data_IF_951386646754
#
_entry.id   IF_951386646754
#
_cell.length_a   1.000
_cell.length_b   1.000
_cell.length_c   1.000
_cell.angle_alpha   90.00
_cell.angle_beta   90.00
_cell.angle_gamma   90.00
#
_symmetry.space_group_name_H-M   'P 1'
#
loop_
_entity.id
_entity.type
_entity.pdbx_description
1 polymer ?
#
# COMPACT_ATOMS: atom_id res chain seq x y z
N UNK A 1 53.51 58.80 -28.01
CA UNK A 1 52.76 57.80 -28.49
C UNK A 1 53.06 56.21 -27.41
N UNK A 2 51.65 56.04 -26.50
CA UNK A 2 51.70 54.65 -25.70
C UNK A 2 50.68 54.90 -25.22
N UNK A 3 49.19 54.61 -25.57
CA UNK A 3 48.44 53.35 -25.16
C UNK A 3 47.56 53.74 -24.07
N UNK A 4 46.63 54.61 -24.35
CA UNK A 4 45.20 54.62 -24.06
C UNK A 4 44.10 53.49 -24.43
N UNK A 5 44.46 52.62 -23.77
CA UNK A 5 43.71 51.03 -23.54
C UNK A 5 43.67 50.43 -22.49
N UNK A 6 42.81 50.77 -21.36
CA UNK A 6 42.68 49.56 -20.30
C UNK A 6 41.08 49.73 -19.82
N UNK A 7 40.29 50.50 -20.49
CA UNK A 7 39.23 50.60 -19.83
C UNK A 7 38.16 49.98 -20.82
N UNK A 8 38.06 48.73 -21.06
CA UNK A 8 36.45 48.22 -21.66
C UNK A 8 36.17 46.79 -21.51
N UNK A 9 36.56 46.40 -20.65
CA UNK A 9 36.75 44.55 -20.83
C UNK A 9 36.24 44.34 -19.27
N UNK A 10 35.37 44.59 -18.56
CA UNK A 10 34.80 43.77 -17.58
C UNK A 10 33.16 44.46 -16.59
N UNK A 11 32.72 43.87 -17.70
CA UNK A 11 31.21 44.05 -17.77
C UNK A 11 30.46 43.12 -18.43
N UNK A 12 30.21 42.00 -18.58
CA UNK A 12 29.43 40.77 -19.05
C UNK A 12 29.74 40.16 -18.38
N UNK A 13 28.29 39.86 -17.95
CA UNK A 13 27.44 38.54 -17.35
C UNK A 13 27.94 37.33 -16.05
N UNK A 14 27.62 38.10 -15.39
CA UNK A 14 26.94 37.73 -13.83
C UNK A 14 25.34 37.95 -13.29
N UNK A 15 24.88 37.93 -14.26
CA UNK A 15 23.40 37.81 -13.79
C UNK A 15 22.83 36.30 -13.67
N UNK A 16 23.61 36.18 -12.61
CA UNK A 16 23.11 34.70 -11.92
C UNK A 16 21.37 34.80 -11.69
N UNK A 17 20.72 34.83 -12.54
CA UNK A 17 19.21 34.78 -11.83
C UNK A 17 19.17 33.46 -11.20
N UNK A 18 18.70 33.87 -9.84
CA UNK A 18 18.35 33.14 -9.11
C UNK A 18 17.08 32.50 -9.74
N UNK A 19 17.14 31.58 -10.17
CA UNK A 19 15.82 30.73 -10.81
C UNK A 19 15.10 30.43 -9.23
N UNK A 20 13.83 30.72 -8.98
CA UNK A 20 13.23 30.63 -8.13
C UNK A 20 13.05 29.31 -8.15
N UNK A 21 13.76 28.29 -7.35
CA UNK A 21 13.22 27.03 -7.42
C UNK A 21 11.52 26.63 -6.79
N UNK A 22 10.98 26.55 -7.57
CA UNK A 22 9.77 25.84 -7.46
C UNK A 22 9.86 25.10 -6.34
N UNK A 23 9.90 25.49 -4.98
CA UNK A 23 9.43 24.66 -3.87
C UNK A 23 7.94 24.26 -3.72
N UNK A 24 7.69 22.59 -4.60
CA UNK A 24 6.76 22.39 -4.93
C UNK A 24 6.77 20.67 -3.48
N UNK A 25 5.82 20.50 -2.82
CA UNK A 25 5.52 19.49 -2.36
C UNK A 25 4.86 18.60 -2.96
N UNK A 26 5.27 17.29 -2.58
CA UNK A 26 4.27 16.15 -3.04
C UNK A 26 2.68 16.86 -1.92
N UNK A 27 1.61 16.53 -2.82
CA UNK A 27 -0.36 16.61 -2.51
C UNK A 27 -0.14 18.16 -2.66
N UNK A 28 1.12 19.12 -3.37
CA UNK A 28 -0.14 20.22 -3.72
C UNK A 28 -0.27 20.15 -4.99
N UNK A 29 -1.30 21.01 -4.70
CA UNK A 29 -2.06 21.73 -6.31
C UNK A 29 -1.44 21.89 -7.72
N UNK A 30 -1.99 21.01 -9.08
CA UNK A 30 -0.98 21.73 -9.48
C UNK A 30 -1.93 22.22 -10.80
N UNK A 31 -1.37 22.60 -12.02
CA UNK A 31 -2.30 23.46 -12.67
C UNK A 31 -2.75 24.83 -11.97
N UNK A 32 -2.29 26.10 -12.13
CA UNK A 32 -2.32 27.37 -11.85
C UNK A 32 -3.65 27.87 -10.69
N UNK A 33 -3.10 28.68 -10.35
CA UNK A 33 -3.39 30.32 -10.97
C UNK A 33 -2.47 31.49 -11.09
N UNK A 34 -0.91 31.53 -11.11
CA UNK A 34 0.19 31.95 -11.24
C UNK A 34 1.04 31.60 -12.29
N UNK A 35 1.00 31.67 -13.48
CA UNK A 35 1.93 30.75 -14.72
C UNK A 35 3.54 31.50 -14.32
N UNK A 36 3.27 32.83 -13.72
CA UNK A 36 4.37 33.42 -13.66
C UNK A 36 5.65 33.05 -12.76
N UNK A 37 4.86 32.13 -11.51
CA UNK A 37 5.39 31.60 -10.41
C UNK A 37 6.13 30.00 -10.86
N UNK A 38 5.19 29.36 -11.17
CA UNK A 38 5.60 27.97 -11.84
C UNK A 38 4.48 27.38 -12.62
N UNK A 39 4.57 27.64 -13.60
CA UNK A 39 3.67 27.46 -15.20
C UNK A 39 2.95 25.20 -15.22
N UNK A 40 3.86 24.92 -14.63
CA UNK A 40 3.44 23.39 -14.30
C UNK A 40 4.04 23.39 -13.12
N UNK A 41 4.41 23.59 -11.81
CA UNK A 41 3.97 23.68 -10.76
C UNK A 41 4.95 22.10 -10.71
N UNK A 42 4.48 20.90 -10.51
CA UNK A 42 5.52 20.07 -9.62
C UNK A 42 6.46 19.32 -11.25
N UNK A 43 6.11 19.72 -12.18
CA UNK A 43 7.21 19.30 -13.35
C UNK A 43 8.85 20.62 -12.95
N UNK A 44 8.84 21.01 -12.19
CA UNK A 44 9.77 22.36 -12.15
C UNK A 44 10.93 21.44 -10.78
N UNK A 45 9.95 20.86 -9.76
CA UNK A 45 10.53 20.20 -8.67
C UNK A 45 11.22 19.12 -8.88
N UNK A 46 12.43 18.76 -8.88
CA UNK A 46 12.79 17.23 -8.78
C UNK A 46 12.28 16.06 -8.48
N UNK A 47 12.14 15.30 -8.79
CA UNK A 47 11.06 14.07 -9.08
C UNK A 47 9.33 14.23 -8.31
N UNK A 48 9.07 15.05 -9.12
CA UNK A 48 7.22 15.22 -8.88
C UNK A 48 6.97 15.27 -10.50
N UNK A 49 5.39 14.59 -10.17
CA UNK A 49 4.79 14.83 -11.16
C UNK A 49 3.30 15.23 -11.29
N UNK A 50 2.73 16.22 -12.06
CA UNK A 50 1.18 16.76 -11.89
C UNK A 50 0.21 15.43 -12.30
N UNK A 51 -0.76 15.14 -11.31
CA UNK A 51 -1.63 14.46 -11.95
C UNK A 51 -2.72 15.33 -12.60
N UNK A 52 -2.80 15.40 -13.87
CA UNK A 52 -4.05 16.33 -14.29
C UNK A 52 -5.11 15.93 -13.96
N UNK A 53 -5.97 14.61 -13.51
CA UNK A 53 -7.03 14.36 -12.93
C UNK A 53 -7.52 14.99 -11.61
N UNK A 54 -6.54 14.90 -10.65
CA UNK A 54 -6.22 15.03 -9.19
C UNK A 54 -6.20 16.52 -9.03
N UNK A 55 -5.24 17.65 -10.31
CA UNK A 55 -4.49 18.63 -10.18
C UNK A 55 -3.67 18.43 -8.61
N UNK A 56 -3.05 17.52 -8.39
CA UNK A 56 -1.89 17.51 -7.40
C UNK A 56 -0.84 17.01 -8.05
N UNK A 57 0.56 17.44 -7.25
CA UNK A 57 1.64 16.97 -7.16
C UNK A 57 2.04 15.55 -7.13
N UNK A 58 2.18 14.44 -7.62
CA UNK A 58 3.00 13.27 -6.63
C UNK A 58 4.42 13.13 -6.97
N UNK A 59 4.82 12.01 -6.83
CA UNK A 59 6.35 11.76 -6.72
C UNK A 59 6.30 11.15 -8.39
N UNK A 60 7.88 10.96 -8.65
CA UNK A 60 7.75 10.77 -10.21
C UNK A 60 9.26 9.91 -9.95
N UNK A 61 9.39 8.49 -9.63
CA UNK A 61 8.60 8.10 -9.57
C UNK A 61 7.61 7.39 -8.32
N UNK A 62 6.21 7.28 -8.63
CA UNK A 62 5.59 7.40 -7.13
C UNK A 62 5.59 6.50 -6.36
N UNK A 63 5.65 7.49 -5.20
CA UNK A 63 5.72 6.59 -4.09
C UNK A 63 4.30 5.82 -3.33
N UNK A 64 4.39 5.10 -2.04
CA UNK A 64 3.56 3.66 -1.76
C UNK A 64 1.93 4.99 -1.26
N UNK A 65 1.16 4.16 -2.10
CA UNK A 65 -0.15 4.66 -2.00
C UNK A 65 -0.19 6.15 -2.54
N UNK A 66 0.50 6.43 -3.63
CA UNK A 66 -0.09 7.45 -4.39
C UNK A 66 -0.57 6.32 -5.79
N UNK A 67 -1.36 7.40 -6.66
CA UNK A 67 -2.16 7.25 -7.96
C UNK A 67 -1.19 7.00 -8.71
N UNK A 68 -1.28 5.54 -9.50
CA UNK A 68 -0.55 5.83 -10.48
C UNK A 68 -1.58 5.26 -11.61
N UNK A 69 -1.24 5.08 -13.04
CA UNK A 69 -1.55 4.70 -14.31
C UNK A 69 -0.86 4.52 -15.36
N UNK A 70 -1.09 4.28 -16.44
CA UNK A 70 -0.15 4.34 -17.79
C UNK A 70 0.43 5.43 -17.81
N UNK A 71 1.47 5.74 -17.92
CA UNK A 71 2.62 7.15 -17.48
C UNK A 71 2.73 7.47 -16.00
N UNK A 72 2.37 6.81 -15.13
CA UNK A 72 2.83 6.92 -14.02
C UNK A 72 2.99 6.18 -13.03
N UNK A 73 4.66 5.61 -13.53
CA UNK A 73 5.12 4.14 -12.84
C UNK A 73 5.50 4.89 -11.08
N UNK A 74 5.60 3.16 -10.96
CA UNK A 74 5.37 3.57 -8.96
C UNK A 74 7.37 3.71 -9.31
N UNK A 75 7.83 3.97 -7.70
CA UNK A 75 9.10 3.41 -7.39
C UNK A 75 9.47 2.09 -7.66
N UNK A 76 10.73 2.18 -6.56
CA UNK A 76 11.49 0.43 -6.81
C UNK A 76 10.71 0.26 -5.58
N UNK A 77 10.66 -1.56 -6.04
CA UNK A 77 9.90 -2.33 -4.92
C UNK A 77 8.32 -2.07 -5.21
N UNK A 78 7.87 -1.19 -5.90
CA UNK A 78 6.30 -0.70 -5.92
C UNK A 78 5.57 -1.29 -7.22
N UNK A 79 4.49 -1.83 -7.22
CA UNK A 79 3.48 -1.85 -8.66
C UNK A 79 2.26 -1.56 -8.24
N UNK A 80 1.64 -0.98 -9.66
CA UNK A 80 0.64 -0.47 -9.86
C UNK A 80 -0.41 -1.66 -9.79
N UNK A 81 -1.06 -1.09 -8.26
CA UNK A 81 -2.17 -2.35 -8.10
C UNK A 81 -3.27 -2.40 -9.29
N UNK A 82 -3.69 -3.24 -10.20
CA UNK A 82 -4.76 -2.81 -11.04
C UNK A 82 -6.32 -2.86 -9.91
N UNK A 83 -7.19 -2.35 -10.65
CA UNK A 83 -8.79 -1.93 -9.61
C UNK A 83 -8.61 -0.45 -8.73
N UNK A 84 -7.28 -0.12 -7.93
CA UNK A 84 -7.44 0.24 -7.03
C UNK A 84 -6.44 1.83 -7.83
N UNK A 85 -5.74 1.80 -8.78
CA UNK A 85 -5.02 2.75 -8.92
C UNK A 85 -3.90 3.00 -8.74
N UNK A 86 -3.27 2.58 -7.26
CA UNK A 86 -2.33 3.03 -6.60
C UNK A 86 -1.11 1.59 -6.36
N UNK A 87 0.01 2.86 -6.01
CA UNK A 87 1.19 1.89 -5.98
C UNK A 87 0.94 1.13 -4.51
N UNK A 88 1.25 -0.11 -4.23
CA UNK A 88 1.79 -0.93 -3.02
C UNK A 88 2.74 -1.28 -3.26
N UNK A 89 3.19 -2.59 -2.38
CA UNK A 89 4.34 -3.38 -2.23
C UNK A 89 4.86 -4.54 -3.35
N UNK A 90 5.90 -4.50 -4.25
CA UNK A 90 5.91 -5.90 -4.55
C UNK A 90 6.98 -6.73 -4.29
N UNK A 91 6.71 -7.69 -3.73
CA UNK A 91 5.54 -8.35 -2.98
C UNK A 91 4.47 -7.32 -2.05
N UNK A 92 3.19 -8.14 -2.41
CA UNK A 92 2.53 -7.42 -1.68
C UNK A 92 2.10 -7.87 -0.34
N UNK A 93 2.36 -6.92 0.90
CA UNK A 93 1.83 -7.20 2.49
C UNK A 93 0.94 -7.75 2.16
N UNK A 94 0.63 -7.94 3.97
CA UNK A 94 -0.79 -8.28 4.42
C UNK A 94 -1.55 -7.35 4.38
N UNK A 95 -3.08 -7.20 4.09
CA UNK A 95 -4.42 -6.62 3.80
C UNK A 95 -3.95 -5.64 2.35
N UNK A 96 -3.27 -6.04 1.68
CA UNK A 96 -2.92 -5.34 0.42
C UNK A 96 -3.77 -6.36 -0.84
N UNK A 97 -4.04 -5.53 -1.78
CA UNK A 97 -4.90 -6.28 -3.00
C UNK A 97 -3.51 -6.81 -3.72
N UNK A 98 -4.23 -7.84 -4.29
CA UNK A 98 -3.65 -9.00 -4.80
C UNK A 98 -3.80 -9.80 -5.95
N UNK A 99 -3.66 -9.99 -7.01
CA UNK A 99 -3.86 -10.77 -7.95
C UNK A 99 -3.15 -11.67 -8.40
N UNK A 100 -3.74 -13.18 -7.95
CA UNK A 100 -2.91 -14.26 -8.21
C UNK A 100 -1.88 -14.55 -9.35
N UNK A 101 -2.70 -14.34 -10.01
CA UNK A 101 -2.32 -14.73 -11.76
C UNK A 101 -1.01 -13.58 -12.48
N UNK A 102 -0.85 -12.73 -11.32
CA UNK A 102 0.17 -11.37 -12.07
C UNK A 102 1.51 -11.50 -10.85
N UNK A 103 2.48 -11.80 -11.28
CA UNK A 103 3.33 -11.73 -10.39
C UNK A 103 4.35 -10.49 -9.51
N UNK A 104 3.74 -9.25 -10.09
CA UNK A 104 4.14 -7.90 -9.69
C UNK A 104 3.12 -7.72 -8.67
N UNK A 105 2.08 -8.60 -8.73
CA UNK A 105 0.53 -8.53 -7.38
C UNK A 105 0.65 -9.90 -6.82
N UNK A 106 1.82 -10.41 -6.92
CA UNK A 106 1.66 -11.58 -5.65
C UNK A 106 1.91 -10.93 -4.08
N UNK A 107 1.51 -11.51 -3.47
CA UNK A 107 1.76 -11.51 -2.20
C UNK A 107 3.28 -12.05 -1.40
N UNK A 108 3.79 -11.25 -0.53
CA UNK A 108 4.83 -11.78 -0.32
C UNK A 108 4.80 -13.26 0.27
N UNK A 109 6.50 -13.98 1.23
CA UNK A 109 6.48 -14.80 1.86
C UNK A 109 5.73 -15.04 3.09
N UNK A 110 5.08 -16.02 3.00
CA UNK A 110 4.07 -16.47 4.45
C UNK A 110 3.00 -15.70 3.99
N UNK A 111 2.72 -15.55 2.78
CA UNK A 111 1.24 -14.41 2.94
C UNK A 111 0.37 -15.47 1.47
N UNK A 112 -0.98 -15.69 1.25
CA UNK A 112 -1.54 -15.94 0.15
C UNK A 112 -2.76 -15.24 -0.31
N UNK A 113 -3.07 -15.03 -1.50
CA UNK A 113 -4.06 -14.11 -2.00
C UNK A 113 -5.85 -14.89 -1.61
N UNK A 114 -6.36 -14.65 -1.02
CA UNK A 114 -7.84 -14.76 -0.54
C UNK A 114 -8.39 -14.91 -1.90
N UNK A 115 -8.75 -15.82 -2.61
CA UNK A 115 -9.38 -15.92 -3.77
C UNK A 115 -11.11 -14.91 -4.19
N UNK A 116 -11.61 -14.59 -2.80
CA UNK A 116 -12.74 -13.83 -2.71
C UNK A 116 -12.12 -12.04 -2.83
N UNK A 117 -11.61 -12.25 -1.38
CA UNK A 117 -10.74 -10.72 -1.00
C UNK A 117 -10.04 -9.84 -1.90
N UNK A 118 -9.59 -10.98 -2.58
CA UNK A 118 -8.17 -10.32 -3.52
C UNK A 118 -7.21 -9.52 -2.71
N UNK A 119 -7.38 -9.90 -1.52
CA UNK A 119 -6.26 -9.63 -0.49
C UNK A 119 -5.05 -10.50 -0.02
N UNK A 120 -3.88 -10.32 0.57
CA UNK A 120 -2.98 -11.02 1.07
C UNK A 120 -3.32 -11.20 2.72
N UNK A 121 -3.42 -12.55 3.23
CA UNK A 121 -3.52 -12.90 4.55
C UNK A 121 -2.56 -14.03 4.66
N UNK A 122 -2.00 -14.08 5.83
CA UNK A 122 -1.14 -15.50 6.19
C UNK A 122 -2.00 -16.83 5.74
N UNK A 123 -1.34 -17.86 5.49
CA UNK A 123 -0.86 -18.91 4.58
C UNK A 123 -0.24 -20.14 5.70
N UNK A 124 -0.89 -20.30 6.66
CA UNK A 124 -2.22 -20.58 6.88
C UNK A 124 -3.00 -19.08 7.73
N UNK A 125 -3.93 -19.22 7.70
CA UNK A 125 -4.46 -17.61 8.49
C UNK A 125 -4.42 -17.87 9.76
N UNK A 126 -4.02 -16.85 10.11
CA UNK A 126 -4.07 -15.86 11.65
C UNK A 126 -5.08 -15.80 12.46
N UNK A 127 -5.02 -15.15 13.44
CA UNK A 127 -5.99 -14.94 14.29
C UNK A 127 -7.38 -14.03 13.90
N UNK A 128 -8.15 -13.51 13.43
CA UNK A 128 -9.31 -12.78 13.16
C UNK A 128 -8.47 -12.74 11.44
N UNK A 129 -7.89 -13.19 10.55
CA UNK A 129 -7.82 -13.44 9.39
C UNK A 129 -9.09 -14.31 9.04
N UNK A 130 -9.48 -13.82 7.37
CA UNK A 130 -10.63 -14.91 6.55
C UNK A 130 -10.04 -16.15 6.33
N UNK A 131 -11.22 -17.55 6.70
CA UNK A 131 -10.76 -18.80 6.25
C UNK A 131 -11.82 -19.63 5.25
N UNK A 132 -10.96 -20.56 5.00
CA UNK A 132 -11.74 -21.41 3.78
C UNK A 132 -12.09 -22.58 5.01
N UNK A 133 -11.66 -23.22 6.44
CA UNK A 133 -11.55 -24.22 7.11
C UNK A 133 -10.78 -24.78 7.09
N UNK A 134 -9.25 -23.90 7.03
CA UNK A 134 -7.44 -24.19 7.84
C UNK A 134 -7.50 -22.83 8.12
N UNK A 135 -6.97 -22.81 9.09
CA UNK A 135 -6.19 -21.34 10.74
C UNK A 135 -4.75 -22.23 10.55
N UNK A 136 -3.99 -21.28 11.48
CA UNK A 136 -2.86 -20.98 12.03
C UNK A 136 -2.97 -22.18 13.29
N UNK A 137 -2.09 -22.97 13.63
CA UNK A 137 -1.97 -23.88 14.99
C UNK A 137 -2.50 -22.72 15.97
N UNK A 138 -3.45 -23.60 16.62
CA UNK A 138 -4.48 -23.46 18.26
C UNK A 138 -5.53 -22.68 17.94
N UNK A 139 -5.50 -22.27 16.40
CA UNK A 139 -6.67 -21.99 16.18
C UNK A 139 -8.02 -22.71 15.38
N UNK A 140 -9.13 -22.67 14.79
CA UNK A 140 -10.12 -22.79 14.07
C UNK A 140 -11.22 -21.83 13.51
N UNK A 141 -11.33 -22.38 12.69
CA UNK A 141 -11.99 -21.53 11.05
C UNK A 141 -13.34 -21.48 12.16
N UNK A 142 -14.04 -20.43 12.32
CA UNK A 142 -15.37 -20.06 12.79
C UNK A 142 -16.24 -19.78 11.28
N UNK A 143 -17.25 -21.00 11.45
CA UNK A 143 -17.73 -20.16 10.18
C UNK A 143 -19.03 -19.52 9.95
N UNK A 144 -19.09 -19.34 11.54
CA UNK A 144 -20.38 -18.06 11.06
C UNK A 144 -19.79 -17.39 10.95
N UNK A 145 -18.69 -16.57 10.96
CA UNK A 145 -17.94 -15.36 10.60
C UNK A 145 -17.43 -15.14 9.68
N UNK A 146 -16.52 -16.65 9.35
CA UNK A 146 -15.53 -16.83 8.38
C UNK A 146 -14.27 -16.38 8.58
N UNK A 147 -13.94 -16.57 10.10
CA UNK A 147 -12.42 -15.88 10.59
C UNK A 147 -12.01 -17.15 11.17
N UNK A 148 -10.55 -17.12 11.29
CA UNK A 148 -10.07 -17.53 12.64
C UNK A 148 -10.01 -17.29 13.95
N UNK A 149 -11.11 -17.89 14.84
CA UNK A 149 -11.03 -17.47 16.30
C UNK A 149 -9.98 -18.97 17.01
N UNK A 150 -9.61 -18.48 18.20
CA UNK A 150 -9.17 -19.44 19.56
C UNK A 150 -9.63 -20.51 19.52
N UNK A 151 -8.98 -21.63 19.72
CA UNK A 151 -10.25 -22.81 20.24
C UNK A 151 -10.65 -22.18 21.51
N UNK A 152 -12.29 -22.71 21.85
CA UNK A 152 -12.69 -22.80 23.20
C UNK A 152 -11.96 -23.52 24.26
N UNK A 153 -11.90 -22.88 25.42
CA UNK A 153 -11.10 -23.94 26.66
C UNK A 153 -12.89 -24.58 27.14
N UNK A 154 -12.17 -25.45 28.13
CA UNK A 154 -13.27 -26.04 28.79
C UNK A 154 -14.11 -25.17 29.44
N UNK A 155 -15.74 -25.31 29.43
CA UNK A 155 -16.91 -24.33 29.56
C UNK A 155 -17.04 -23.26 28.55
N UNK A 156 -16.30 -23.32 27.70
CA UNK A 156 -15.99 -22.30 26.12
C UNK A 156 -16.98 -22.73 25.49
N UNK A 157 -18.07 -21.26 24.71
CA UNK A 157 -18.58 -21.82 24.11
C UNK A 157 -18.20 -22.88 22.68
N UNK A 158 -18.53 -23.28 22.35
CA UNK A 158 -19.19 -24.55 20.92
C UNK A 158 -20.46 -24.52 20.59
N UNK A 159 -20.00 -24.60 19.07
CA UNK A 159 -21.41 -24.95 18.26
C UNK A 159 -21.08 -25.11 16.92
N UNK A 160 -21.77 -26.40 16.53
CA UNK A 160 -21.39 -26.65 14.98
C UNK A 160 -21.10 -25.55 13.79
N UNK A 161 -21.23 -24.53 14.19
CA UNK A 161 -20.61 -23.65 13.10
C UNK A 161 -19.41 -22.28 13.55
N UNK A 162 -19.05 -22.74 14.81
CA UNK A 162 -18.40 -21.91 15.67
C UNK A 162 -16.47 -22.54 15.95
N UNK A 163 -16.46 -21.62 16.97
CA UNK A 163 -15.12 -21.83 17.46
C UNK A 163 -15.24 -23.75 18.01
N UNK A 164 -13.82 -24.39 17.21
CA UNK A 164 -13.66 -26.04 17.76
C UNK A 164 -12.99 -25.41 19.20
N UNK A 165 -13.39 -26.70 20.19
CA UNK A 165 -12.98 -26.99 21.47
C UNK A 165 -11.31 -27.46 21.15
N UNK A 166 -10.62 -26.65 22.71
CA UNK A 166 -9.35 -27.05 22.43
C UNK A 166 -8.83 -28.93 22.73
N UNK A 167 -8.01 -28.84 22.36
CA UNK A 167 -7.55 -30.81 22.00
C UNK A 167 -7.80 -31.22 23.49
N UNK A 168 -8.19 -32.46 23.55
CA UNK A 168 -8.83 -33.43 24.92
C UNK A 168 -10.25 -32.90 25.04
N UNK A 169 -10.73 -31.57 24.38
CA UNK A 169 -12.43 -31.48 24.89
C UNK A 169 -13.14 -31.88 23.78
N UNK A 170 -14.23 -31.91 24.28
CA UNK A 170 -15.71 -32.35 22.99
C UNK A 170 -16.90 -31.10 23.53
N UNK A 171 -17.36 -30.76 22.36
CA UNK A 171 -18.31 -30.04 22.15
C UNK A 171 -19.70 -30.65 22.43
N UNK A 172 -19.81 -30.41 23.64
CA UNK A 172 -21.45 -30.60 24.21
C UNK A 172 -22.70 -30.18 23.21
N UNK A 173 -23.44 -30.76 22.31
CA UNK A 173 -24.10 -29.84 21.24
C UNK A 173 -25.65 -29.36 21.92
N UNK A 174 -25.96 -29.90 22.87
CA UNK A 174 -27.16 -28.83 23.89
C UNK A 174 -26.59 -28.31 24.69
N UNK A 175 -25.75 -27.83 25.90
CA UNK A 175 -25.22 -26.67 26.39
C UNK A 175 -24.33 -25.63 25.31
N UNK A 176 -23.66 -26.44 24.26
CA UNK A 176 -23.02 -25.75 23.48
C UNK A 176 -21.76 -25.21 24.30
N UNK A 177 -20.85 -25.80 24.79
CA UNK A 177 -19.56 -25.66 26.05
C UNK A 177 -18.72 -27.29 25.56
N UNK A 178 -17.27 -26.75 25.86
CA UNK A 178 -16.47 -27.22 25.82
C UNK A 178 -16.40 -28.37 26.95
N UNK A 179 -16.69 -29.44 27.00
CA UNK A 179 -15.89 -30.41 28.19
C UNK A 179 -15.15 -31.21 27.77
N UNK A 180 -14.54 -31.71 29.06
CA UNK A 180 -13.63 -33.08 29.27
C UNK A 180 -14.74 -34.49 29.02
N UNK A 181 -14.27 -34.92 27.62
CA UNK A 181 -14.95 -36.57 27.74
C UNK A 181 -14.71 -37.43 28.73
N UNK A 182 -15.47 -38.10 29.32
CA UNK A 182 -15.33 -38.95 30.72
C UNK A 182 -14.71 -39.91 30.16
#
# INVERSE_FOLDING_TARGET
>A
MTSILAALLAVHLLVAGAQATCTVEPGKRCGDPDPAACPDGCAQAQNLSCDATKRMCYNSPRAENQPCSEGYACGQGLSCAPYIGKCLSSPRKSGEWCLPDRPAHNCGPGLKCHPVLFKCFSDPPDYNEPCDGKCAEGLSCDRTIATCARLAPVTGSCHAYGAACQAGLECDATMRQCYHSP
#
